data_IF_832394742918
#
_entry.id   IF_832394742918
#
_cell.length_a   1.000
_cell.length_b   1.000
_cell.length_c   1.000
_cell.angle_alpha   90.00
_cell.angle_beta   90.00
_cell.angle_gamma   90.00
#
_symmetry.space_group_name_H-M   'P 1'
#
loop_
_entity.id
_entity.type
_entity.pdbx_description
1 polymer ?
#
# COMPACT_ATOMS: atom_id res chain seq x y z
N UNK A 1 14.68 -19.19 2.31
CA UNK A 1 15.06 -17.86 2.72
C UNK A 1 13.93 -17.00 2.39
N UNK A 2 12.65 -17.11 3.08
CA UNK A 2 11.88 -16.64 2.49
C UNK A 2 11.57 -15.01 2.99
N UNK A 3 11.61 -14.63 2.04
CA UNK A 3 11.02 -13.28 2.05
C UNK A 3 9.76 -12.90 1.79
N UNK A 4 8.45 -13.59 2.82
CA UNK A 4 7.31 -12.73 2.19
C UNK A 4 7.46 -11.54 2.48
N UNK A 5 7.12 -11.19 1.53
CA UNK A 5 6.21 -9.51 1.62
C UNK A 5 5.12 -9.38 1.87
N UNK A 6 4.83 -9.85 3.25
CA UNK A 6 3.39 -9.92 4.11
C UNK A 6 3.07 -7.91 4.08
N UNK A 7 2.93 -7.12 3.40
CA UNK A 7 2.25 -6.21 4.06
C UNK A 7 0.66 -6.42 4.07
N UNK A 8 0.68 -6.71 5.71
CA UNK A 8 -0.62 -7.38 6.13
C UNK A 8 -1.11 -5.74 6.72
N UNK A 9 -1.63 -4.76 5.36
CA UNK A 9 -2.40 -3.45 6.16
C UNK A 9 -3.68 -4.22 6.14
N UNK A 10 -3.80 -4.51 7.37
CA UNK A 10 -5.54 -4.48 8.50
C UNK A 10 -6.23 -3.43 9.03
N UNK A 11 -6.40 -2.31 7.51
CA UNK A 11 -7.64 -1.21 7.80
C UNK A 11 -9.12 -1.23 7.94
N UNK A 12 -8.86 -1.82 9.30
CA UNK A 12 -9.91 -1.27 10.06
C UNK A 12 -9.85 0.30 10.71
N UNK A 13 -10.65 1.09 10.37
CA UNK A 13 -10.61 2.37 10.26
C UNK A 13 -10.30 3.03 11.82
N UNK A 14 -9.12 3.81 11.51
CA UNK A 14 -8.41 4.33 13.11
C UNK A 14 -7.23 5.22 11.93
N UNK A 15 -7.46 6.74 11.72
CA UNK A 15 -6.54 7.56 11.66
C UNK A 15 -5.42 7.51 12.32
N UNK A 16 -4.24 6.51 12.26
CA UNK A 16 -3.16 6.62 12.94
C UNK A 16 -2.06 7.62 12.27
N UNK A 17 -2.07 8.24 12.97
CA UNK A 17 0.02 9.75 12.88
C UNK A 17 0.39 8.90 12.81
N UNK A 18 1.53 8.67 11.71
CA UNK A 18 2.57 8.12 12.33
C UNK A 18 3.62 8.97 12.89
N UNK A 19 3.83 8.97 14.09
CA UNK A 19 4.68 9.94 15.25
C UNK A 19 6.38 8.38 15.13
N UNK A 20 7.44 8.92 14.35
CA UNK A 20 8.41 7.85 14.44
C UNK A 20 8.93 8.41 15.55
N UNK A 21 9.71 7.44 16.61
CA UNK A 21 10.73 7.43 17.27
C UNK A 21 10.85 8.90 19.11
N UNK A 22 9.68 8.03 20.03
CA UNK A 22 10.48 7.42 21.07
C UNK A 22 9.54 6.79 22.18
N UNK A 23 9.82 5.98 22.98
CA UNK A 23 9.53 5.56 24.01
C UNK A 23 8.05 5.74 24.72
N UNK A 24 7.14 4.71 25.07
CA UNK A 24 6.16 4.48 25.87
C UNK A 24 6.42 4.73 27.42
N UNK A 25 5.60 5.90 27.64
CA UNK A 25 5.26 5.29 29.35
C UNK A 25 3.68 6.17 29.50
N UNK A 26 2.82 5.18 30.38
CA UNK A 26 1.48 6.15 30.12
C UNK A 26 1.36 7.00 30.63
N UNK A 27 0.99 8.20 29.96
CA UNK A 27 0.33 9.29 31.17
C UNK A 27 -1.53 9.34 31.18
N UNK A 28 -1.85 9.47 31.80
CA UNK A 28 -3.50 9.32 31.91
C UNK A 28 -4.15 11.02 32.24
N UNK A 29 -5.05 11.59 31.79
CA UNK A 29 -5.35 12.28 30.27
C UNK A 29 -5.41 13.30 31.35
N UNK A 30 -4.75 13.92 32.24
CA UNK A 30 -4.21 15.07 33.27
C UNK A 30 -3.28 15.89 32.96
N UNK A 31 -2.35 15.32 32.38
CA UNK A 31 -0.84 15.83 32.25
C UNK A 31 -0.33 16.03 30.70
N UNK A 32 -1.01 16.92 29.91
CA UNK A 32 -0.87 16.64 28.64
C UNK A 32 -0.31 18.60 28.30
N UNK A 33 -0.41 19.61 29.47
CA UNK A 33 -0.43 20.81 29.45
C UNK A 33 1.07 21.21 30.02
N UNK A 34 2.34 20.62 29.49
CA UNK A 34 3.54 21.13 30.26
C UNK A 34 5.05 20.05 29.52
N UNK A 35 4.75 19.94 28.24
CA UNK A 35 5.85 19.70 27.45
C UNK A 35 6.31 21.44 26.79
N UNK A 36 6.88 22.10 27.19
CA UNK A 36 7.53 23.37 27.20
C UNK A 36 8.41 22.84 25.97
N UNK A 37 8.26 22.47 24.74
CA UNK A 37 8.65 22.70 23.39
C UNK A 37 8.97 24.38 22.84
N UNK A 38 10.11 25.11 23.33
CA UNK A 38 9.70 26.35 23.94
C UNK A 38 10.42 26.53 21.92
N UNK A 39 9.43 26.83 20.85
CA UNK A 39 8.82 26.50 20.10
C UNK A 39 9.80 27.93 19.36
N UNK A 40 11.07 27.94 18.93
CA UNK A 40 11.63 28.33 18.40
C UNK A 40 10.98 28.71 16.91
N UNK A 41 10.35 30.26 16.97
CA UNK A 41 9.82 30.20 15.41
C UNK A 41 9.95 30.08 14.27
N UNK A 42 10.40 28.65 13.78
CA UNK A 42 11.34 28.66 12.43
C UNK A 42 10.31 29.46 11.07
N UNK A 43 10.84 30.01 10.80
CA UNK A 43 10.42 30.57 9.07
C UNK A 43 10.26 29.71 8.33
N UNK A 44 9.54 29.00 8.56
CA UNK A 44 9.33 28.16 7.01
C UNK A 44 9.45 28.29 6.23
N UNK A 45 9.64 29.48 5.51
CA UNK A 45 9.26 30.48 4.52
C UNK A 45 10.55 30.27 4.27
N UNK A 46 11.73 30.66 5.27
CA UNK A 46 13.17 31.16 4.88
C UNK A 46 14.02 29.66 4.87
N UNK A 47 13.45 28.70 5.17
CA UNK A 47 14.25 27.63 5.20
C UNK A 47 13.62 26.82 3.66
N UNK A 48 13.02 27.56 3.11
CA UNK A 48 12.03 26.76 1.60
C UNK A 48 11.44 25.56 2.07
N UNK A 49 10.34 25.39 3.25
CA UNK A 49 9.71 24.14 3.32
C UNK A 49 8.53 23.52 2.39
N UNK A 50 8.44 22.52 2.51
CA UNK A 50 7.78 22.15 0.88
C UNK A 50 7.15 21.15 1.36
N UNK A 51 5.88 21.02 1.72
CA UNK A 51 5.78 19.45 2.13
C UNK A 51 4.08 18.77 1.14
N UNK A 52 3.82 17.50 0.98
CA UNK A 52 3.09 17.05 0.38
C UNK A 52 2.23 16.04 1.14
N UNK A 53 0.88 15.84 0.89
CA UNK A 53 -0.21 15.06 1.49
C UNK A 53 -0.80 14.30 0.48
N UNK A 54 -0.88 13.06 0.86
CA UNK A 54 -1.14 11.73 0.22
C UNK A 54 -2.43 11.01 0.88
N UNK A 55 -3.82 11.34 0.48
CA UNK A 55 -4.35 9.62 1.69
C UNK A 55 -5.12 9.06 0.85
N UNK A 56 -4.84 8.00 0.99
CA UNK A 56 -5.77 6.87 0.18
C UNK A 56 -6.79 6.20 0.66
N UNK A 57 -7.93 6.09 0.52
CA UNK A 57 -9.27 5.69 1.45
C UNK A 57 -9.91 4.38 0.33
N UNK A 58 -9.88 2.86 1.12
CA UNK A 58 -10.97 2.35 0.87
C UNK A 58 -12.36 2.67 0.65
N UNK A 59 -12.88 2.28 -0.69
CA UNK A 59 -14.56 2.36 -0.48
C UNK A 59 -15.43 1.25 -0.20
N UNK A 60 -15.94 1.78 0.95
CA UNK A 60 -17.61 0.32 1.34
C UNK A 60 -18.20 0.41 0.47
N UNK A 61 -18.01 -0.26 -1.05
CA UNK A 61 -18.82 -0.52 -2.10
C UNK A 61 -19.39 -2.14 -1.93
N UNK A 62 -20.52 -2.60 -2.14
CA UNK A 62 -20.88 -3.88 -2.62
C UNK A 62 -20.23 -4.73 -3.64
N UNK A 63 -19.71 -4.18 -4.39
CA UNK A 63 -18.53 -4.59 -5.30
C UNK A 63 -17.25 -4.08 -5.30
N UNK A 64 -16.49 -4.78 -5.80
CA UNK A 64 -14.93 -4.07 -6.59
C UNK A 64 -15.30 -3.06 -7.36
N UNK A 65 -14.44 -2.21 -7.70
CA UNK A 65 -14.36 -1.38 -8.82
C UNK A 65 -14.64 -1.68 -9.64
N UNK A 66 -13.78 -2.22 -10.36
CA UNK A 66 -13.76 -2.88 -12.02
C UNK A 66 -14.48 -4.09 -12.23
N UNK A 67 -14.99 -5.09 -11.27
CA UNK A 67 -15.74 -5.99 -11.45
C UNK A 67 -16.82 -6.35 -10.48
N UNK A 68 -17.36 -7.62 -10.50
CA UNK A 68 -18.82 -7.40 -9.63
C UNK A 68 -18.75 -8.48 -8.64
N UNK A 69 -17.16 -9.07 -8.27
CA UNK A 69 -16.53 -9.98 -7.02
C UNK A 69 -17.02 -8.63 -5.85
N UNK A 70 -17.16 -9.00 -4.31
CA UNK A 70 -17.66 -8.71 -3.66
C UNK A 70 -16.15 -8.09 -3.03
N UNK A 71 -15.61 -7.19 -2.54
CA UNK A 71 -14.66 -6.52 -2.22
C UNK A 71 -14.34 -7.30 -0.12
N UNK A 72 -13.93 -8.57 -0.40
CA UNK A 72 -14.01 -9.28 0.80
C UNK A 72 -12.46 -9.64 1.22
N UNK A 73 -11.83 -9.34 2.41
CA UNK A 73 -10.01 -9.73 2.55
C UNK A 73 -10.43 -11.45 2.94
N UNK A 74 -9.22 -12.04 2.14
CA UNK A 74 -9.58 -13.46 2.78
C UNK A 74 -8.23 -13.74 3.27
N UNK A 75 -8.14 -14.42 4.29
CA UNK A 75 -6.86 -15.16 4.92
C UNK A 75 -6.19 -16.75 4.72
N UNK A 76 -7.88 -17.50 4.20
CA UNK A 76 -7.65 -18.83 4.83
C UNK A 76 -6.84 -19.19 3.26
N UNK A 77 -6.95 -20.61 3.40
CA UNK A 77 -5.79 -21.18 2.20
C UNK A 77 -6.77 -20.98 0.72
N UNK A 78 -5.71 -20.55 -0.25
CA UNK A 78 -6.40 -20.31 -1.59
C UNK A 78 -6.93 -21.75 -2.11
N UNK A 79 -7.99 -21.23 -3.08
CA UNK A 79 -8.37 -22.29 -4.01
C UNK A 79 -7.76 -22.54 -5.16
N UNK A 80 -6.93 -21.83 -5.62
CA UNK A 80 -6.25 -21.69 -6.63
C UNK A 80 -4.98 -20.58 -6.78
N UNK A 81 -3.26 -21.18 -7.20
CA UNK A 81 -2.46 -19.72 -7.85
C UNK A 81 -2.27 -19.97 -8.58
N UNK A 82 -2.08 -18.37 -9.43
CA UNK A 82 -1.50 -18.27 -10.33
C UNK A 82 -0.02 -17.66 -10.51
N UNK A 83 0.79 -17.95 -11.36
CA UNK A 83 2.07 -17.78 -11.30
C UNK A 83 2.67 -16.71 -12.34
N UNK A 84 2.93 -15.54 -12.26
CA UNK A 84 3.33 -14.85 -13.58
C UNK A 84 4.68 -13.72 -13.38
N UNK A 85 5.17 -13.33 -14.17
CA UNK A 85 6.44 -12.48 -14.59
C UNK A 85 6.25 -11.04 -14.68
N UNK A 86 6.70 -10.40 -14.07
CA UNK A 86 6.46 -8.95 -14.92
C UNK A 86 7.55 -8.86 -16.47
N UNK A 87 7.38 -7.97 -17.22
CA UNK A 87 8.64 -7.78 -18.57
C UNK A 87 8.32 -6.78 -18.71
N UNK A 88 9.31 -5.78 -18.95
CA UNK A 88 9.63 -4.22 -19.36
C UNK A 88 8.89 -4.19 -20.48
N UNK A 89 8.12 -3.63 -20.63
CA UNK A 89 7.66 -2.79 -21.89
C UNK A 89 7.82 -1.48 -22.66
N UNK A 90 8.61 -1.18 -24.02
CA UNK A 90 8.94 0.29 -24.44
C UNK A 90 7.65 1.24 -24.42
N UNK A 91 8.11 2.46 -23.56
CA UNK A 91 7.30 3.54 -23.63
C UNK A 91 7.37 3.80 -25.37
N UNK A 92 6.88 5.02 -25.52
CA UNK A 92 6.21 5.45 -26.99
C UNK A 92 7.38 5.99 -27.36
N UNK A 93 8.67 6.88 -26.82
CA UNK A 93 9.59 6.79 -27.48
C UNK A 93 10.99 5.45 -27.53
N UNK A 94 10.37 4.44 -27.81
CA UNK A 94 10.72 3.02 -27.61
C UNK A 94 11.83 3.38 -26.86
N UNK A 95 12.00 3.44 -25.49
CA UNK A 95 13.17 3.42 -24.23
C UNK A 95 12.58 2.83 -23.31
N UNK A 96 13.14 1.68 -22.80
CA UNK A 96 12.79 1.51 -21.63
C UNK A 96 12.69 2.41 -20.16
N UNK A 97 11.41 2.30 -18.98
CA UNK A 97 12.08 2.57 -18.05
C UNK A 97 12.85 2.20 -17.08
N UNK A 98 13.52 3.27 -16.66
CA UNK A 98 15.24 2.67 -15.61
C UNK A 98 14.43 2.05 -14.25
N UNK A 99 13.46 2.28 -13.64
CA UNK A 99 12.86 1.83 -12.70
C UNK A 99 12.49 -0.02 -12.94
N UNK A 100 11.80 0.28 -14.35
CA UNK A 100 11.19 -1.34 -14.73
C UNK A 100 12.33 -2.27 -14.49
N UNK A 101 13.14 -1.23 -15.42
CA UNK A 101 14.75 -2.52 -15.77
C UNK A 101 14.86 -3.00 -14.45
N UNK A 102 15.20 -1.82 -13.35
CA UNK A 102 15.94 -2.50 -11.86
C UNK A 102 14.95 -3.45 -11.46
N UNK A 103 13.74 -2.90 -11.87
CA UNK A 103 12.46 -4.71 -11.17
C UNK A 103 12.69 -5.65 -11.81
N UNK A 104 12.38 -5.71 -13.19
CA UNK A 104 12.93 -6.76 -14.07
C UNK A 104 14.33 -7.72 -14.01
N UNK A 105 15.13 -7.35 -14.08
CA UNK A 105 16.45 -7.63 -13.32
C UNK A 105 16.32 -8.55 -11.81
N UNK A 106 15.76 -7.89 -11.00
CA UNK A 106 15.38 -8.93 -10.08
C UNK A 106 14.92 -10.12 -10.08
N UNK A 107 14.33 -10.32 -11.06
CA UNK A 107 14.09 -11.90 -11.34
C UNK A 107 12.85 -12.36 -10.55
N UNK A 108 11.67 -11.57 -10.28
CA UNK A 108 11.14 -11.81 -9.41
C UNK A 108 10.05 -12.43 -9.98
N UNK A 109 9.55 -13.63 -9.49
CA UNK A 109 7.86 -14.44 -10.03
C UNK A 109 7.23 -13.92 -8.52
N UNK A 110 5.66 -13.24 -9.00
CA UNK A 110 4.85 -13.32 -8.49
C UNK A 110 3.60 -14.29 -8.18
N UNK A 111 3.30 -15.02 -7.19
CA UNK A 111 2.33 -15.86 -7.06
C UNK A 111 0.95 -15.23 -6.51
N UNK A 112 -0.25 -14.85 -7.60
CA UNK A 112 -1.56 -14.69 -7.05
C UNK A 112 -2.07 -15.75 -6.50
N UNK A 113 -3.00 -15.35 -5.51
CA UNK A 113 -3.71 -16.03 -4.90
C UNK A 113 -5.13 -15.66 -4.79
N UNK A 114 -5.89 -16.55 -5.70
CA UNK A 114 -7.16 -17.07 -5.80
C UNK A 114 -8.52 -17.59 -5.44
N UNK A 115 -9.85 -17.16 -5.07
CA UNK A 115 -10.61 -17.40 -4.20
C UNK A 115 -12.09 -17.24 -5.40
N UNK A 116 -12.71 -18.98 -5.95
CA UNK A 116 -13.52 -18.83 -6.72
C UNK A 116 -15.46 -18.30 -6.49
N UNK A 117 -15.49 -17.79 -5.18
CA UNK A 117 -16.20 -16.67 -4.63
C UNK A 117 -15.87 -15.49 -4.37
N UNK A 118 -14.65 -14.80 -4.34
CA UNK A 118 -14.37 -13.40 -4.16
C UNK A 118 -13.28 -12.49 -5.68
N UNK A 119 -12.75 -13.88 -6.20
CA UNK A 119 -12.19 -13.77 -7.71
C UNK A 119 -12.68 -13.86 -8.73
N UNK A 120 -12.49 -13.43 -9.60
CA UNK A 120 -13.00 -13.64 -11.31
C UNK A 120 -11.63 -13.31 -11.70
N UNK A 121 -12.28 -13.81 -13.38
CA UNK A 121 -11.54 -13.66 -14.34
C UNK A 121 -10.42 -12.39 -14.88
N UNK A 122 -11.43 -11.51 -14.00
CA UNK A 122 -11.11 -9.95 -14.18
C UNK A 122 -10.24 -9.43 -13.67
N UNK A 123 -9.98 -10.12 -12.18
CA UNK A 123 -9.30 -9.79 -11.58
C UNK A 123 -7.60 -10.65 -11.96
N UNK A 124 -7.68 -11.52 -12.14
CA UNK A 124 -6.54 -11.84 -12.81
C UNK A 124 -5.52 -12.24 -14.41
N UNK A 125 -6.81 -11.40 -15.02
CA UNK A 125 -5.90 -10.47 -16.26
C UNK A 125 -6.32 -11.88 -17.53
N UNK A 126 -7.81 -12.39 -17.29
CA UNK A 126 -7.84 -13.54 -18.39
C UNK A 126 -9.40 -13.28 -19.18
N UNK A 127 -9.89 -12.30 -19.02
CA UNK A 127 -11.13 -11.54 -19.29
C UNK A 127 -10.46 -11.37 -21.27
N UNK A 128 -10.97 -11.80 -22.29
CA UNK A 128 -10.89 -11.42 -23.27
C UNK A 128 -12.15 -10.38 -22.91
N UNK A 129 -11.99 -9.07 -23.94
CA UNK A 129 -12.57 -8.69 -24.27
C UNK A 129 -13.18 -8.67 -25.85
#
# INVERSE_FOLDING_TARGET
MNSLCYTDFTFIGHIYYVISSLGVLGITKREVNSLDVSAREIDYKAVGFKAGLEIHQELRTSRKLFCHCPPILRSDPPHFTIRRFFRPVLGEMGEFDAAMLAEYEKGRTVIYEGYNDTTCSYEIDETYM
#
